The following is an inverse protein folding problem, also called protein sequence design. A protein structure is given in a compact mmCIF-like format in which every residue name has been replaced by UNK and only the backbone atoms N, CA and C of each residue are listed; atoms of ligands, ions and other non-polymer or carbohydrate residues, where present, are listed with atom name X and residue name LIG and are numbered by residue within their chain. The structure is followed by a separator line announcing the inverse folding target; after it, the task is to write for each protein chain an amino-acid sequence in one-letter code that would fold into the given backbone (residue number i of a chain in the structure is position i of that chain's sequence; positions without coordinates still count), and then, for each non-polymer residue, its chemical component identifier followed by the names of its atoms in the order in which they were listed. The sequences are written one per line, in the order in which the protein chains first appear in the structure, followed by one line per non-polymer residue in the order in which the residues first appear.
data_IF_553442904508
#
_entry.id   IF_553442904508
#
_cell.length_a   1.000
_cell.length_b   1.000
_cell.length_c   1.000
_cell.angle_alpha   90.00
_cell.angle_beta   90.00
_cell.angle_gamma   90.00
#
_symmetry.space_group_name_H-M   'P 1'
#
loop_
_entity.id
_entity.type
_entity.pdbx_description
1 polymer ?
#
# COMPACT_ATOMS: atom_id res chain seq x y z
N UNK A 1 -5.54 1.28 24.15
CA UNK A 1 -5.60 0.22 24.84
C UNK A 1 -5.05 -1.05 24.70
N UNK A 2 -6.06 -1.52 23.19
CA UNK A 2 -5.82 -2.76 22.64
C UNK A 2 -4.84 -3.08 21.94
N UNK A 3 -3.56 -2.72 21.54
CA UNK A 3 -3.00 -2.47 20.61
C UNK A 3 -1.59 -2.58 21.87
N UNK A 4 -1.32 -1.77 22.91
CA UNK A 4 -0.41 -2.11 24.05
C UNK A 4 -0.45 -3.20 24.65
N UNK A 5 -1.63 -4.18 24.65
CA UNK A 5 -1.32 -5.84 24.79
C UNK A 5 -0.68 -6.74 23.53
N UNK A 6 -1.33 -6.16 22.66
CA UNK A 6 -0.60 -7.31 21.57
C UNK A 6 1.04 -7.34 21.16
N UNK A 7 1.29 -5.85 21.16
CA UNK A 7 3.13 -5.78 21.30
C UNK A 7 3.61 -6.08 22.40
N UNK A 8 2.79 -5.85 23.72
CA UNK A 8 3.77 -6.56 25.20
C UNK A 8 3.49 -7.79 25.02
N UNK A 9 2.85 -8.71 24.41
CA UNK A 9 2.72 -10.05 24.40
C UNK A 9 3.83 -10.62 23.05
N UNK A 10 4.29 -9.79 22.23
CA UNK A 10 5.18 -10.14 21.00
C UNK A 10 6.69 -10.18 21.95
N UNK A 11 6.79 -8.83 22.51
CA UNK A 11 8.33 -8.62 23.22
C UNK A 11 8.80 -10.20 23.97
N UNK A 12 7.59 -10.82 24.81
CA UNK A 12 7.74 -11.72 25.88
C UNK A 12 8.03 -13.44 25.04
N UNK A 13 8.17 -13.43 24.50
CA UNK A 13 8.24 -14.75 23.33
C UNK A 13 9.52 -14.95 23.04
N UNK A 14 10.42 -15.45 24.22
CA UNK A 14 11.81 -15.75 23.58
C UNK A 14 12.57 -16.76 22.91
N UNK A 15 13.93 -16.88 23.05
CA UNK A 15 14.96 -17.38 22.12
C UNK A 15 15.04 -17.91 21.53
N UNK A 16 15.22 -17.79 20.18
CA UNK A 16 15.22 -18.98 18.94
C UNK A 16 15.73 -18.53 17.76
N UNK A 17 16.57 -17.63 17.32
CA UNK A 17 17.40 -18.38 16.29
C UNK A 17 18.60 -17.24 15.99
N UNK A 18 19.48 -17.19 16.18
CA UNK A 18 21.01 -16.07 16.05
C UNK A 18 21.57 -17.01 14.68
N UNK A 19 21.15 -15.85 13.41
CA UNK A 19 21.80 -16.27 12.14
C UNK A 19 21.64 -14.62 11.45
N UNK A 20 22.57 -14.19 11.51
CA UNK A 20 23.03 -12.61 10.32
C UNK A 20 22.57 -11.27 11.32
N UNK A 21 23.93 -11.26 12.62
CA UNK A 21 24.48 -9.68 12.90
C UNK A 21 25.24 -9.54 11.59
N UNK A 22 25.12 -8.26 10.74
CA UNK A 22 25.67 -7.44 9.90
C UNK A 22 24.82 -6.20 8.93
N UNK A 23 24.79 -5.24 10.17
CA UNK A 23 24.04 -4.22 9.58
C UNK A 23 23.75 -3.07 10.28
N UNK A 24 24.36 -3.28 11.74
CA UNK A 24 24.31 -2.33 12.33
C UNK A 24 25.69 -2.08 13.68
N UNK A 25 26.15 -1.49 13.54
CA UNK A 25 27.07 -1.01 14.52
C UNK A 25 28.54 -1.52 14.04
N UNK A 26 29.26 -0.10 13.93
CA UNK A 26 30.85 -0.03 14.00
C UNK A 26 30.78 1.48 14.86
N UNK A 27 30.76 1.74 15.97
CA UNK A 27 31.46 2.44 17.39
C UNK A 27 30.90 2.78 17.99
N UNK A 28 30.67 1.98 19.75
CA UNK A 28 30.87 2.43 20.92
C UNK A 28 31.57 1.78 21.44
N UNK A 29 33.27 2.29 21.67
CA UNK A 29 33.80 1.28 23.02
C UNK A 29 33.39 1.90 24.20
N UNK A 30 33.50 1.48 25.51
CA UNK A 30 33.27 1.81 26.38
C UNK A 30 34.10 2.19 27.18
N UNK A 31 33.84 2.99 28.12
CA UNK A 31 34.79 3.43 29.48
C UNK A 31 34.18 3.48 30.50
N UNK A 32 34.12 2.85 31.38
CA UNK A 32 33.49 3.17 33.18
C UNK A 32 34.68 4.30 33.93
N UNK A 33 33.62 5.50 33.96
CA UNK A 33 33.92 6.46 35.21
C UNK A 33 33.40 7.24 36.15
N UNK A 34 33.05 6.24 37.26
CA UNK A 34 31.77 7.70 37.84
C UNK A 34 32.67 8.77 38.59
N UNK A 35 32.39 9.67 38.38
CA UNK A 35 32.81 11.34 39.15
C UNK A 35 31.28 12.05 39.52
N UNK A 36 30.46 11.97 40.22
CA UNK A 36 29.72 13.28 41.01
C UNK A 36 30.30 14.74 40.42
N UNK A 37 29.33 15.26 39.86
CA UNK A 37 30.01 16.53 40.25
C UNK A 37 28.78 17.35 39.89
N UNK A 38 29.03 18.65 40.57
CA UNK A 38 27.77 19.56 40.72
C UNK A 38 27.02 20.29 39.81
N UNK A 39 25.86 20.67 39.10
CA UNK A 39 25.28 21.29 38.17
C UNK A 39 26.06 22.47 38.33
N UNK A 40 27.19 23.71 37.98
CA UNK A 40 27.51 24.76 37.87
C UNK A 40 26.70 25.05 36.56
N UNK A 41 25.69 26.28 36.18
CA UNK A 41 25.15 27.00 35.14
C UNK A 41 26.23 27.12 34.28
N UNK A 42 27.00 26.50 33.09
CA UNK A 42 28.13 27.01 32.17
C UNK A 42 27.20 28.38 31.54
N UNK A 43 28.05 29.69 31.74
CA UNK A 43 27.71 30.30 30.72
C UNK A 43 27.47 30.14 29.30
N UNK A 44 27.05 30.17 28.48
CA UNK A 44 27.22 30.12 26.90
C UNK A 44 27.95 30.91 26.56
N UNK A 45 29.27 30.93 26.41
CA UNK A 45 30.22 31.44 25.71
C UNK A 45 29.39 32.47 24.53
N UNK A 46 29.40 33.89 24.47
CA UNK A 46 28.57 34.38 23.25
C UNK A 46 29.45 34.45 21.59
N UNK A 47 30.52 33.99 21.91
CA UNK A 47 31.70 33.46 20.28
C UNK A 47 31.86 32.43 20.22
N UNK A 48 30.97 31.26 21.10
CA UNK A 48 30.74 30.06 19.85
C UNK A 48 29.84 30.16 19.31
N UNK A 49 30.38 30.30 18.02
CA UNK A 49 29.65 29.68 16.60
C UNK A 49 28.88 28.31 16.97
N UNK A 50 27.31 28.46 16.90
CA UNK A 50 26.45 27.31 16.78
C UNK A 50 27.28 26.40 15.80
N UNK A 51 26.97 25.23 16.40
CA UNK A 51 27.43 23.89 15.53
C UNK A 51 26.36 23.71 14.30
N UNK A 52 26.82 23.82 12.97
CA UNK A 52 26.66 23.65 11.75
C UNK A 52 25.41 22.36 12.10
N UNK A 53 23.95 22.39 11.92
CA UNK A 53 23.31 21.49 11.99
C UNK A 53 23.85 20.52 10.83
N UNK A 54 23.69 18.97 11.46
CA UNK A 54 24.11 17.78 10.43
C UNK A 54 23.37 17.29 9.41
N UNK A 55 23.67 17.23 8.25
CA UNK A 55 22.78 16.53 7.20
C UNK A 55 22.94 15.07 7.04
N UNK A 56 21.81 14.47 7.82
CA UNK A 56 21.44 12.68 7.66
C UNK A 56 21.30 12.53 6.55
N UNK A 57 21.51 11.97 5.24
CA UNK A 57 20.56 11.90 3.95
C UNK A 57 19.38 10.64 4.29
N UNK A 58 20.13 10.20 5.28
CA UNK A 58 18.63 9.26 5.49
C UNK A 58 17.06 9.65 5.86
N UNK A 59 17.25 10.97 6.35
CA UNK A 59 16.19 11.16 7.10
C UNK A 59 16.40 13.03 6.74
N UNK A 60 16.38 13.27 5.65
CA UNK A 60 16.87 15.03 5.44
C UNK A 60 16.17 16.03 5.68
N UNK A 61 14.92 15.68 5.92
CA UNK A 61 14.13 17.01 6.38
C UNK A 61 13.67 16.78 7.88
N UNK A 62 14.22 15.40 8.40
CA UNK A 62 13.69 15.40 9.52
C UNK A 62 11.90 14.83 10.18
N UNK A 63 11.70 13.97 9.32
CA UNK A 63 10.22 13.45 9.05
C UNK A 63 10.41 12.38 10.55
N UNK A 64 11.24 12.36 10.86
CA UNK A 64 11.06 10.94 12.13
C UNK A 64 10.58 12.04 13.57
N UNK A 65 11.40 12.98 13.45
CA UNK A 65 10.77 14.17 15.06
C UNK A 65 9.23 14.74 14.37
N UNK A 66 8.17 14.68 13.15
CA UNK A 66 6.87 15.09 13.02
C UNK A 66 5.94 13.71 13.11
N UNK A 67 6.81 12.17 13.39
CA UNK A 67 5.84 11.55 13.83
C UNK A 67 5.33 11.68 15.43
N UNK A 68 4.35 11.01 15.76
CA UNK A 68 4.16 10.60 16.79
C UNK A 68 4.85 9.12 18.10
N UNK A 69 5.25 8.75 18.95
CA UNK A 69 5.74 7.99 19.52
C UNK A 69 4.90 6.57 19.04
N UNK A 70 3.64 6.57 19.10
CA UNK A 70 2.57 5.28 18.59
C UNK A 70 2.81 5.19 16.84
N UNK A 71 3.25 6.14 16.54
CA UNK A 71 3.41 6.00 14.79
C UNK A 71 4.46 5.16 14.42
N UNK A 72 5.68 5.61 15.05
CA UNK A 72 7.31 5.09 15.33
C UNK A 72 7.21 3.57 15.72
N UNK A 73 6.47 3.77 16.90
CA UNK A 73 6.01 1.86 17.22
C UNK A 73 5.66 1.03 16.19
N UNK A 74 5.02 1.70 15.74
CA UNK A 74 3.65 0.96 14.79
C UNK A 74 4.58 0.33 13.67
N UNK A 75 5.47 1.60 12.46
CA UNK A 75 6.25 1.46 11.96
C UNK A 75 7.40 0.52 12.16
N UNK A 76 8.23 0.62 13.05
CA UNK A 76 9.26 -0.44 13.72
C UNK A 76 8.87 -1.67 13.63
N UNK A 77 8.21 -1.68 14.65
CA UNK A 77 7.56 -3.35 14.63
C UNK A 77 7.13 -3.58 13.53
N UNK A 78 6.10 -3.51 12.28
CA UNK A 78 5.74 -3.71 11.02
C UNK A 78 7.17 -3.94 10.24
N UNK A 79 8.23 -2.91 10.04
CA UNK A 79 9.46 -3.05 9.60
C UNK A 79 10.06 -4.13 9.67
N UNK A 80 9.97 -4.57 11.20
CA UNK A 80 10.49 -5.86 11.25
C UNK A 80 10.18 -7.25 10.73
N UNK A 81 8.87 -7.28 10.99
CA UNK A 81 7.78 -7.96 10.51
C UNK A 81 8.37 -8.45 8.99
N UNK A 82 8.12 -7.45 7.83
CA UNK A 82 8.82 -7.44 6.69
C UNK A 82 10.15 -7.80 6.67
N UNK A 83 10.35 -7.02 6.87
CA UNK A 83 12.51 -7.56 6.86
C UNK A 83 12.29 -8.90 6.83
N UNK A 84 12.60 -9.11 8.16
CA UNK A 84 12.49 -10.51 8.79
C UNK A 84 11.41 -11.96 8.47
N UNK A 85 10.15 -11.42 7.94
CA UNK A 85 9.58 -12.63 7.68
C UNK A 85 9.45 -12.43 5.73
N UNK A 86 8.61 -11.51 5.36
CA UNK A 86 8.66 -11.30 4.18
C UNK A 86 9.46 -11.11 3.23
N UNK A 87 10.58 -10.44 3.73
CA UNK A 87 11.67 -9.87 2.52
C UNK A 87 12.57 -11.56 1.68
N UNK A 88 12.42 -12.84 2.83
CA UNK A 88 13.26 -13.84 2.85
C UNK A 88 12.56 -14.69 1.69
N UNK A 89 10.99 -14.08 1.48
CA UNK A 89 10.45 -14.93 0.58
C UNK A 89 9.70 -15.00 -0.89
N UNK A 90 10.13 -13.09 -0.79
CA UNK A 90 9.44 -12.96 -2.24
C UNK A 90 10.38 -13.47 -3.41
N UNK A 91 11.40 -13.45 -3.57
CA UNK A 91 12.09 -13.81 -4.62
C UNK A 91 11.68 -15.31 -5.35
N UNK A 92 11.43 -16.06 -4.48
CA UNK A 92 10.84 -17.07 -4.88
C UNK A 92 9.58 -17.12 -5.01
N UNK A 93 8.72 -16.83 -4.41
CA UNK A 93 7.71 -15.95 -4.81
C UNK A 93 7.13 -15.27 -5.83
N UNK A 94 8.34 -14.40 -6.28
CA UNK A 94 8.31 -13.82 -7.44
C UNK A 94 8.44 -14.51 -8.75
N UNK A 95 9.43 -14.88 -8.27
CA UNK A 95 9.87 -16.71 -9.28
C UNK A 95 8.60 -17.35 -10.06
N UNK A 96 7.87 -17.70 -9.24
CA UNK A 96 6.78 -18.77 -9.11
C UNK A 96 5.35 -18.37 -9.36
N UNK A 97 5.47 -17.38 -9.50
CA UNK A 97 3.90 -16.80 -9.36
C UNK A 97 2.99 -17.30 -7.88
N UNK A 98 3.72 -17.15 -6.92
CA UNK A 98 3.00 -17.94 -5.64
C UNK A 98 2.79 -16.46 -4.74
N UNK A 99 1.62 -16.64 -4.43
CA UNK A 99 1.00 -15.97 -3.49
C UNK A 99 1.23 -16.44 -2.15
N UNK A 100 1.57 -16.31 -1.09
CA UNK A 100 1.53 -16.87 0.09
C UNK A 100 0.34 -16.68 1.00
N UNK A 101 -1.10 -17.12 0.90
CA UNK A 101 -2.18 -16.24 1.60
C UNK A 101 -1.96 -16.24 3.21
N UNK A 102 -1.33 -17.25 3.69
CA UNK A 102 -0.53 -17.12 5.28
C UNK A 102 -0.20 -15.71 5.43
N UNK A 103 0.30 -14.75 4.88
CA UNK A 103 0.60 -13.62 4.84
C UNK A 103 -0.51 -12.92 5.55
N UNK A 104 -1.90 -12.97 5.06
CA UNK A 104 -2.86 -12.27 5.51
C UNK A 104 -3.06 -12.48 6.83
N UNK A 105 -3.32 -13.41 7.08
CA UNK A 105 -3.15 -14.40 9.08
C UNK A 105 -2.15 -13.50 9.57
N UNK A 106 -0.82 -13.13 9.56
CA UNK A 106 0.07 -12.85 10.31
C UNK A 106 -0.32 -11.47 9.80
N UNK A 107 -1.05 -10.39 9.18
CA UNK A 107 -0.95 -9.08 8.87
C UNK A 107 -2.03 -9.24 10.01
N UNK A 108 -3.28 -10.27 9.82
CA UNK A 108 -4.45 -9.83 10.59
C UNK A 108 -4.04 -10.01 12.26
N UNK A 109 -3.08 -10.46 12.50
CA UNK A 109 -2.70 -10.83 14.04
C UNK A 109 -1.89 -9.71 14.75
N UNK A 110 -0.99 -9.16 13.39
CA UNK A 110 -0.61 -7.74 14.27
C UNK A 110 -1.35 -6.36 13.94
N UNK A 111 -2.90 -7.10 13.83
CA UNK A 111 -3.69 -5.40 13.54
C UNK A 111 -3.45 -4.80 12.48
N UNK A 112 -2.86 -5.08 11.51
CA UNK A 112 -2.49 -4.52 9.94
C UNK A 112 -3.86 -4.64 8.79
N UNK A 113 -4.92 -5.16 9.40
CA UNK A 113 -6.29 -5.19 8.47
C UNK A 113 -7.26 -4.28 8.57
N UNK A 114 -7.50 -3.34 8.08
CA UNK A 114 -8.49 -2.14 8.08
C UNK A 114 -8.27 -1.57 9.43
N UNK A 115 -6.70 -0.82 9.02
CA UNK A 115 -6.13 -0.35 10.60
C UNK A 115 -6.92 1.08 11.23
N UNK A 116 -7.39 1.57 10.62
CA UNK A 116 -7.71 3.14 10.34
C UNK A 116 -9.38 2.55 11.16
N UNK A 117 -9.75 1.72 10.54
CA UNK A 117 -11.51 1.43 11.31
C UNK A 117 -11.22 1.35 12.67
N UNK A 118 -12.50 2.18 13.45
CA UNK A 118 -13.04 1.91 14.74
C UNK A 118 -13.73 0.92 15.21
N UNK A 119 -13.61 0.47 16.10
CA UNK A 119 -14.18 -1.31 16.70
C UNK A 119 -14.13 -2.35 15.40
N UNK A 120 -14.89 -3.62 15.66
CA UNK A 120 -15.16 -4.30 15.06
C UNK A 120 -13.81 -5.21 14.86
N UNK A 121 -12.66 -5.19 15.94
CA UNK A 121 -11.54 -6.02 16.13
C UNK A 121 -10.67 -5.03 15.27
N UNK A 122 -10.79 -3.88 14.72
CA UNK A 122 -9.98 -3.46 14.04
C UNK A 122 -9.06 -2.39 15.12
N UNK A 123 -7.67 -1.91 14.78
CA UNK A 123 -6.44 -1.39 15.75
C UNK A 123 -7.00 0.33 15.92
N UNK A 124 -7.60 1.14 14.85
CA UNK A 124 -8.55 2.31 15.05
C UNK A 124 -7.22 3.31 15.04
N UNK A 125 -6.30 3.24 14.16
CA UNK A 125 -4.68 4.17 14.14
C UNK A 125 -5.48 5.35 13.32
N UNK A 126 -4.27 6.03 13.52
CA UNK A 126 -4.09 7.65 12.33
C UNK A 126 -4.15 6.98 11.11
N UNK A 127 -4.25 7.84 9.53
CA UNK A 127 -4.03 7.71 8.64
C UNK A 127 -2.40 7.60 8.65
N UNK A 128 -1.89 8.61 9.03
CA UNK A 128 -0.27 8.33 8.78
C UNK A 128 0.29 7.14 9.09
N UNK A 129 0.11 6.46 10.33
CA UNK A 129 0.46 5.45 10.67
C UNK A 129 -0.12 4.01 9.13
N UNK A 130 -1.43 4.08 8.81
CA UNK A 130 -1.58 3.60 7.57
C UNK A 130 -0.46 3.36 6.80
N UNK A 131 -0.19 4.73 6.30
CA UNK A 131 0.97 5.01 5.23
C UNK A 131 2.30 4.47 5.91
N UNK A 132 2.10 4.92 6.93
CA UNK A 132 3.79 3.91 7.44
C UNK A 132 3.73 2.65 6.96
N UNK A 133 2.47 1.84 7.22
CA UNK A 133 2.79 0.46 7.12
C UNK A 133 2.65 -0.15 5.61
N UNK A 134 1.74 0.46 4.58
CA UNK A 134 2.22 0.79 2.93
C UNK A 134 3.39 0.83 2.66
N UNK A 135 4.21 1.67 3.56
CA UNK A 135 5.57 2.45 2.95
C UNK A 135 6.51 0.90 3.18
N UNK A 136 6.67 0.75 4.47
CA UNK A 136 7.41 -0.68 4.85
C UNK A 136 6.65 -2.24 4.25
N UNK A 137 5.73 -2.21 3.92
CA UNK A 137 5.46 -3.25 3.37
C UNK A 137 5.63 -3.10 1.79
N UNK A 138 5.74 -2.40 0.91
CA UNK A 138 5.93 -1.76 -0.45
C UNK A 138 7.25 -2.00 -0.67
N UNK A 139 8.22 -1.34 0.03
CA UNK A 139 9.57 -1.73 0.36
C UNK A 139 9.73 -3.15 0.30
N UNK A 140 9.55 -4.01 0.81
CA UNK A 140 9.28 -5.71 -0.14
C UNK A 140 8.84 -5.84 -1.21
N UNK A 141 7.33 -5.49 -1.20
CA UNK A 141 7.18 -5.80 -2.63
C UNK A 141 5.21 -5.23 -2.31
N UNK A 142 5.00 -4.50 -4.23
CA UNK A 142 3.89 -3.72 -4.10
C UNK A 142 2.78 -5.08 -4.26
N UNK A 143 2.81 -6.14 -4.59
CA UNK A 143 1.82 -7.07 -4.37
C UNK A 143 1.28 -7.47 -3.24
N UNK A 144 2.05 -7.42 -1.79
CA UNK A 144 2.04 -7.97 -0.15
C UNK A 144 1.38 -6.71 0.22
N UNK A 145 1.78 -5.30 -0.44
CA UNK A 145 1.03 -4.06 -0.35
C UNK A 145 -0.26 -4.14 -0.82
N UNK A 146 -1.06 -4.47 -2.09
CA UNK A 146 -1.65 -4.65 -2.91
C UNK A 146 -2.76 -5.66 -2.03
N UNK A 147 -2.40 -6.77 -1.52
CA UNK A 147 -3.48 -7.32 -0.62
C UNK A 147 -3.51 -7.00 0.40
N UNK A 148 -2.75 -6.18 0.90
CA UNK A 148 -2.81 -5.34 2.65
C UNK A 148 -4.59 -4.69 2.04
N UNK A 149 -3.65 -3.32 0.71
CA UNK A 149 -4.56 -1.93 0.61
C UNK A 149 -5.98 -2.69 -0.26
N UNK A 150 -6.09 -3.66 -0.99
CA UNK A 150 -7.59 -4.51 -1.11
C UNK A 150 -8.19 -4.93 0.03
N UNK A 151 -7.96 -5.53 1.06
CA UNK A 151 -8.78 -6.13 2.29
C UNK A 151 -8.93 -4.96 3.17
N UNK A 152 -8.32 -4.04 3.50
CA UNK A 152 -8.35 -2.67 4.25
C UNK A 152 -9.47 -1.92 3.80
N UNK A 153 -8.72 -1.37 2.38
CA UNK A 153 -9.78 0.06 1.61
C UNK A 153 -10.61 -0.61 0.90
N UNK A 154 -10.71 -1.50 0.37
CA UNK A 154 -11.51 -1.75 -0.91
C UNK A 154 -12.58 -2.97 -0.46
N UNK A 155 -11.92 -4.12 0.55
CA UNK A 155 -13.09 -4.85 1.45
C UNK A 155 -13.64 -4.50 1.97
N UNK A 156 -13.32 -4.32 3.42
CA UNK A 156 -13.06 -3.80 5.09
C UNK A 156 -13.95 -2.22 4.42
N UNK A 157 -13.52 -1.45 4.01
CA UNK A 157 -13.89 -0.11 4.24
C UNK A 157 -15.33 0.33 3.87
N UNK A 158 -15.22 -0.17 2.38
CA UNK A 158 -17.11 -0.66 1.58
C UNK A 158 -17.95 -0.93 2.60
N UNK A 159 -17.59 -2.00 3.34
CA UNK A 159 -18.37 -3.02 4.81
C UNK A 159 -18.56 -1.90 5.68
N UNK A 160 -17.68 -1.53 6.41
CA UNK A 160 -17.71 -0.41 7.58
C UNK A 160 -18.61 1.40 7.19
N UNK A 161 -18.14 1.24 6.02
CA UNK A 161 -18.67 2.86 5.55
C UNK A 161 -20.48 2.91 5.08
N UNK A 162 -20.61 1.12 4.45
CA UNK A 162 -22.02 1.32 3.08
C UNK A 162 -22.68 0.23 4.21
N UNK A 163 -22.07 -0.94 4.70
CA UNK A 163 -23.08 -1.92 5.25
C UNK A 163 -24.04 -1.65 6.42
N UNK A 164 -24.74 -2.44 6.69
CA UNK A 164 -25.61 -2.65 7.46
C UNK A 164 -24.78 -3.25 8.83
N UNK A 165 -25.41 -3.57 10.04
CA UNK A 165 -24.95 -3.42 11.35
C UNK A 165 -24.69 -4.87 11.32
N UNK A 166 -25.43 -5.58 10.74
CA UNK A 166 -25.52 -7.11 10.45
C UNK A 166 -23.89 -7.49 9.77
N UNK A 167 -24.40 -6.57 8.82
CA UNK A 167 -22.73 -6.93 7.60
C UNK A 167 -21.66 -6.60 8.57
N UNK A 168 -21.76 -5.72 9.22
CA UNK A 168 -20.17 -5.19 9.80
C UNK A 168 -20.06 -5.95 10.84
N UNK A 169 -21.28 -6.68 11.61
CA UNK A 169 -20.52 -7.27 12.63
C UNK A 169 -20.18 -9.30 12.00
N UNK A 170 -20.88 -9.18 10.71
CA UNK A 170 -20.47 -10.54 10.66
C UNK A 170 -19.42 -10.85 9.97
N UNK A 171 -19.15 -9.77 8.74
CA UNK A 171 -17.64 -10.11 8.22
C UNK A 171 -16.26 -9.30 9.02
N UNK A 172 -16.57 -7.65 9.55
CA UNK A 172 -15.16 -6.94 9.63
C UNK A 172 -14.62 -7.60 10.68
N UNK A 173 -15.02 -8.32 11.83
CA UNK A 173 -14.04 -9.01 12.89
C UNK A 173 -13.22 -10.16 12.28
N UNK A 174 -13.59 -11.17 11.37
CA UNK A 174 -13.35 -11.96 10.69
C UNK A 174 -12.31 -11.67 9.73
N UNK A 175 -12.46 -10.67 8.62
CA UNK A 175 -11.42 -9.98 8.00
C UNK A 175 -10.24 -9.15 8.72
N UNK A 176 -10.49 -8.52 9.34
CA UNK A 176 -9.29 -7.86 10.38
C UNK A 176 -8.43 -9.23 11.15
N UNK A 177 -8.69 -10.09 10.60
CA UNK A 177 -7.83 -11.33 11.85
C UNK A 177 -7.11 -12.18 10.42
N UNK A 178 -7.98 -11.78 9.51
CA UNK A 178 -7.12 -12.36 8.03
C UNK A 178 -7.55 -13.91 8.13
N UNK A 179 -8.96 -14.07 9.13
CA UNK A 179 -9.75 -15.28 8.51
C UNK A 179 -10.24 -15.56 7.26
N UNK A 180 -10.92 -14.48 6.80
CA UNK A 180 -11.47 -13.95 5.72
C UNK A 180 -10.53 -13.36 5.04
N UNK A 181 -10.39 -13.41 3.46
CA UNK A 181 -9.68 -12.85 2.48
C UNK A 181 -10.44 -12.14 1.13
N UNK A 182 -11.02 -10.71 1.25
CA UNK A 182 -11.74 -10.40 0.83
C UNK A 182 -11.22 -9.88 -1.05
N UNK A 183 -12.00 -9.75 -2.40
CA UNK A 183 -11.61 -9.13 -3.56
C UNK A 183 -12.68 -7.80 -3.58
N UNK A 184 -11.92 -6.77 -4.89
CA UNK A 184 -12.95 -6.28 -5.26
C UNK A 184 -13.26 -5.97 -6.87
N UNK A 185 -14.45 -6.33 -7.51
CA UNK A 185 -14.69 -6.73 -8.69
C UNK A 185 -15.42 -4.81 -9.01
N UNK A 186 -14.77 -4.24 -9.48
CA UNK A 186 -15.38 -3.16 -10.27
C UNK A 186 -14.69 -3.14 -11.61
N UNK A 187 -13.52 -2.99 -11.81
CA UNK A 187 -12.65 -3.07 -13.72
C UNK A 187 -13.35 -4.24 -14.59
N UNK A 188 -14.23 -4.03 -15.47
CA UNK A 188 -14.68 -4.94 -16.60
C UNK A 188 -13.48 -4.84 -18.11
N UNK A 189 -13.82 -6.18 -18.89
CA UNK A 189 -13.12 -6.26 -19.62
C UNK A 189 -12.92 -5.64 -21.18
N UNK A 190 -13.95 -4.14 -21.08
CA UNK A 190 -14.18 -2.89 -21.69
C UNK A 190 -14.22 -1.72 -20.71
N UNK A 191 -14.23 -1.40 -19.84
CA UNK A 191 -14.53 -0.58 -18.78
C UNK A 191 -13.55 -0.72 -17.75
N UNK A 192 -11.79 0.15 -17.93
CA UNK A 192 -11.15 0.14 -17.01
C UNK A 192 -10.85 1.83 -16.62
N UNK A 193 -11.15 2.31 -17.10
CA UNK A 193 -10.28 4.32 -16.94
C UNK A 193 -12.26 4.88 -16.67
N UNK A 194 -12.93 3.83 -17.53
CA UNK A 194 -14.69 4.58 -17.76
C UNK A 194 -15.44 3.23 -16.91
N UNK A 195 -15.85 3.38 -15.48
CA UNK A 195 -16.28 2.36 -14.66
C UNK A 195 -17.85 2.58 -15.13
N UNK A 196 -18.18 3.67 -15.85
CA UNK A 196 -19.90 4.02 -15.59
C UNK A 196 -20.51 3.66 -16.62
N UNK A 197 -19.21 3.03 -17.37
CA UNK A 197 -19.90 1.86 -18.92
C UNK A 197 -20.58 0.63 -18.34
N UNK A 198 -19.72 -0.16 -17.19
CA UNK A 198 -20.08 -1.32 -16.70
C UNK A 198 -21.41 -2.09 -17.19
N UNK A 199 -20.96 -3.16 -17.65
CA UNK A 199 -22.04 -4.20 -18.41
C UNK A 199 -21.95 -5.06 -17.40
N UNK A 200 -22.05 -5.46 -16.37
CA UNK A 200 -22.31 -6.16 -15.40
C UNK A 200 -23.56 -5.75 -14.60
N UNK A 201 -25.21 -6.61 -14.91
CA UNK A 201 -25.59 -6.26 -14.31
C UNK A 201 -26.33 -7.12 -12.97
N UNK A 202 -27.45 -6.48 -12.25
CA UNK A 202 -28.05 -7.11 -11.17
C UNK A 202 -29.44 -7.05 -11.78
N UNK A 203 -30.36 -8.16 -11.97
CA UNK A 203 -31.74 -8.26 -12.07
C UNK A 203 -32.80 -8.23 -10.47
N UNK A 204 -33.54 -7.49 -9.87
CA UNK A 204 -33.90 -7.95 -8.41
C UNK A 204 -34.76 -9.13 -9.14
N UNK A 205 -35.17 -10.11 -8.12
CA UNK A 205 -36.76 -11.16 -8.30
C UNK A 205 -37.10 -10.79 -7.03
N UNK A 206 -38.24 -10.66 -6.98
CA UNK A 206 -39.16 -10.31 -5.57
C UNK A 206 -39.55 -11.55 -5.38
N UNK A 207 -39.46 -13.25 -5.89
CA UNK A 207 -40.33 -13.94 -5.13
C UNK A 207 -39.21 -14.70 -4.90
N UNK A 208 -38.02 -14.60 -4.48
CA UNK A 208 -36.76 -15.35 -4.38
C UNK A 208 -36.29 -14.12 -2.98
N UNK A 209 -36.60 -13.01 -3.08
CA UNK A 209 -35.72 -11.79 -2.20
C UNK A 209 -34.40 -11.68 -2.56
N UNK A 210 -33.71 -11.57 -3.76
CA UNK A 210 -32.22 -11.89 -4.13
C UNK A 210 -32.33 -10.81 -5.45
N UNK A 211 -30.99 -10.82 -5.86
CA UNK A 211 -30.37 -10.26 -7.47
C UNK A 211 -29.94 -11.55 -8.19
N UNK A 212 -30.49 -11.42 -9.41
CA UNK A 212 -29.25 -12.44 -10.34
C UNK A 212 -28.35 -11.41 -10.74
N UNK A 213 -26.96 -11.76 -10.73
CA UNK A 213 -26.07 -11.09 -11.07
C UNK A 213 -25.49 -12.09 -12.47
N UNK A 214 -25.09 -11.07 -13.69
CA UNK A 214 -24.40 -11.83 -14.82
C UNK A 214 -23.13 -10.38 -15.08
N UNK A 215 -22.55 -11.56 -15.79
CA UNK A 215 -21.51 -10.47 -16.17
C UNK A 215 -19.97 -11.10 -15.92
N UNK A 216 -18.85 -10.06 -16.05
CA UNK A 216 -17.17 -10.34 -15.68
C UNK A 216 -16.96 -9.33 -14.93
N UNK A 217 -15.56 -9.42 -14.34
CA UNK A 217 -14.79 -7.97 -13.63
C UNK A 217 -13.87 -9.06 -14.14
N UNK A 218 -12.24 -8.05 -14.42
CA UNK A 218 -11.07 -8.57 -14.57
C UNK A 218 -9.89 -7.41 -13.93
N UNK A 219 -8.67 -8.45 -13.36
CA UNK A 219 -7.66 -7.99 -12.96
C UNK A 219 -8.20 -7.57 -11.27
N UNK A 220 -8.81 -8.46 -11.15
CA UNK A 220 -9.30 -8.55 -9.34
C UNK A 220 -8.36 -9.15 -8.99
N UNK A 221 -7.94 -8.12 -8.17
CA UNK A 221 -6.41 -8.77 -7.17
C UNK A 221 -7.31 -9.76 -6.09
N UNK A 222 -6.60 -10.46 -5.20
CA UNK A 222 -6.99 -11.44 -4.65
C UNK A 222 -8.48 -12.70 -5.62
N UNK A 223 -9.11 -12.42 -6.25
CA UNK A 223 -10.12 -12.75 -6.53
C UNK A 223 -10.04 -14.74 -6.47
N UNK A 224 -9.22 -15.25 -7.12
CA UNK A 224 -8.46 -16.46 -7.06
C UNK A 224 -8.65 -17.23 -5.73
N UNK A 225 -8.76 -16.39 -4.75
CA UNK A 225 -8.32 -16.70 -3.46
C UNK A 225 -9.06 -16.05 -2.28
N UNK A 226 -10.18 -15.18 -2.64
CA UNK A 226 -11.28 -14.53 -2.02
C UNK A 226 -12.12 -15.58 -1.44
N UNK A 227 -12.65 -15.28 -0.18
CA UNK A 227 -13.54 -15.88 0.32
C UNK A 227 -14.85 -14.97 0.59
N UNK A 228 -14.50 -13.90 0.06
CA UNK A 228 -16.08 -12.59 0.13
C UNK A 228 -15.20 -11.60 -0.88
N UNK A 229 -16.49 -11.22 -1.92
CA UNK A 229 -16.09 -10.39 -3.09
C UNK A 229 -17.31 -9.63 -2.99
N UNK A 230 -16.73 -8.00 -2.92
CA UNK A 230 -17.41 -6.97 -3.32
C UNK A 230 -17.76 -6.80 -4.59
N UNK A 231 -18.91 -6.80 -5.53
CA UNK A 231 -19.26 -6.97 -6.93
C UNK A 231 -19.85 -5.40 -7.12
N UNK A 232 -19.46 -4.39 -8.11
CA UNK A 232 -20.40 -3.20 -8.47
C UNK A 232 -21.11 -3.61 -9.64
N UNK A 233 -22.59 -3.52 -9.58
CA UNK A 233 -22.89 -4.32 -11.19
C UNK A 233 -24.45 -3.39 -10.90
N UNK A 234 -24.78 -2.60 -12.44
CA UNK A 234 -25.71 -1.81 -12.34
C UNK A 234 -26.98 -2.85 -12.08
N UNK A 235 -27.93 -2.22 -11.46
CA UNK A 235 -29.17 -2.38 -12.10
C UNK A 235 -30.58 -1.92 -12.40
N UNK A 236 -32.11 -2.53 -12.32
CA UNK A 236 -32.55 -2.40 -13.62
C UNK A 236 -32.85 -0.70 -13.44
N UNK A 237 -33.10 -0.09 -12.50
CA UNK A 237 -33.41 1.20 -12.46
C UNK A 237 -32.16 2.05 -13.01
N UNK A 238 -31.27 1.40 -13.41
CA UNK A 238 -29.49 2.25 -13.95
C UNK A 238 -28.80 2.42 -12.47
N UNK A 239 -29.22 2.44 -11.77
CA UNK A 239 -28.16 2.45 -10.33
C UNK A 239 -27.30 1.87 -10.29
N UNK A 240 -25.87 2.01 -9.78
CA UNK A 240 -24.93 1.28 -9.15
C UNK A 240 -24.81 0.61 -8.41
N UNK A 241 -24.84 -0.28 -7.56
CA UNK A 241 -25.18 -0.84 -6.29
C UNK A 241 -23.81 -1.77 -5.62
N UNK A 242 -23.28 -2.08 -4.66
CA UNK A 242 -22.12 -2.72 -4.30
C UNK A 242 -23.35 -4.22 -3.66
N UNK A 243 -22.44 -5.22 -4.18
CA UNK A 243 -22.97 -6.91 -2.85
C UNK A 243 -21.90 -7.45 -3.19
N UNK A 244 -22.32 -8.85 -1.42
CA UNK A 244 -21.10 -9.35 -1.37
C UNK A 244 -21.55 -10.33 -1.92
N UNK A 245 -20.44 -10.86 -2.61
CA UNK A 245 -20.61 -12.29 -2.87
C UNK A 245 -19.61 -13.47 -1.76
N UNK A 246 -20.52 -14.72 -1.44
CA UNK A 246 -19.27 -15.46 -0.78
C UNK A 246 -19.26 -16.55 -1.91
N UNK A 247 -17.72 -17.55 -1.84
CA UNK A 247 -16.96 -17.82 -2.68
C UNK A 247 -17.86 -19.26 -2.43
N UNK A 248 -18.49 -20.04 -3.51
CA UNK A 248 -18.66 -21.12 -3.66
C UNK A 248 -20.35 -20.88 -4.26
N UNK A 249 -20.98 -19.97 -4.00
CA UNK A 249 -22.27 -19.39 -4.95
C UNK A 249 -22.76 -19.65 -6.24
N UNK A 250 -23.39 -20.49 -6.53
CA UNK A 250 -24.00 -21.22 -7.76
C UNK A 250 -23.51 -20.37 -8.73
N UNK A 251 -22.90 -20.70 -9.97
CA UNK A 251 -22.65 -19.38 -11.05
C UNK A 251 -21.52 -18.74 -11.02
N UNK A 252 -20.47 -18.36 -10.11
CA UNK A 252 -19.36 -17.78 -9.34
C UNK A 252 -18.63 -18.32 -10.07
N UNK A 253 -17.66 -18.05 -10.90
CA UNK A 253 -16.15 -18.55 -11.01
C UNK A 253 -15.06 -17.46 -11.08
N UNK A 254 -14.16 -17.81 -10.15
CA UNK A 254 -12.31 -16.84 -10.20
C UNK A 254 -11.46 -17.21 -10.58
N UNK A 255 -11.46 -17.96 -12.45
CA UNK A 255 -9.90 -18.32 -12.92
C UNK A 255 -9.02 -16.79 -12.35
N UNK A 256 -7.77 -17.29 -12.63
CA UNK A 256 -6.45 -17.09 -12.45
C UNK A 256 -6.28 -16.27 -13.63
N UNK A 257 -5.64 -15.51 -13.46
CA UNK A 257 -4.81 -14.59 -14.59
C UNK A 257 -3.41 -14.87 -14.05
N UNK A 258 -2.56 -15.37 -15.21
CA UNK A 258 -1.15 -16.08 -15.42
C UNK A 258 -0.14 -15.34 -16.20
N UNK A 259 0.95 -15.45 -16.33
CA UNK A 259 2.25 -15.11 -17.40
C UNK A 259 2.13 -13.44 -17.28
N UNK A 260 1.46 -12.94 -15.59
CA UNK A 260 2.10 -11.62 -15.54
C UNK A 260 3.37 -11.48 -15.32
N UNK A 261 3.88 -10.46 -16.03
CA UNK A 261 5.45 -9.77 -15.58
C UNK A 261 5.43 -8.64 -14.87
N UNK A 262 4.42 -8.43 -13.87
CA UNK A 262 4.24 -7.47 -12.56
C UNK A 262 3.47 -7.62 -11.74
N UNK A 263 3.41 -7.96 -10.44
CA UNK A 263 2.90 -8.28 -9.46
C UNK A 263 2.67 -9.90 -9.00
N UNK A 264 3.78 -10.53 -9.62
CA UNK A 264 4.28 -11.62 -9.71
C UNK A 264 3.62 -12.20 -8.44
N UNK A 265 3.98 -12.02 -7.42
CA UNK A 265 3.67 -12.59 -6.02
C UNK A 265 2.36 -12.28 -5.41
N UNK A 266 1.14 -11.56 -6.24
CA UNK A 266 -0.17 -11.13 -5.61
C UNK A 266 -0.72 -12.34 -6.45
N UNK A 267 -1.98 -12.75 -6.48
CA UNK A 267 -2.92 -13.79 -6.74
C UNK A 267 -4.06 -12.24 -7.28
N UNK A 268 -4.11 -12.65 -8.59
CA UNK A 268 -5.09 -11.71 -9.65
C UNK A 268 -5.78 -12.51 -10.71
N UNK A 269 -6.85 -12.44 -10.94
CA UNK A 269 -8.04 -12.95 -11.58
C UNK A 269 -9.21 -12.27 -12.07
N UNK A 270 -10.30 -13.09 -12.44
CA UNK A 270 -11.45 -12.34 -12.70
C UNK A 270 -12.55 -12.68 -11.86
N UNK A 271 -13.79 -12.45 -12.10
CA UNK A 271 -15.18 -12.57 -11.43
C UNK A 271 -15.94 -13.07 -12.62
N UNK A 272 -16.24 -14.36 -12.50
CA UNK A 272 -17.32 -14.61 -14.14
C UNK A 272 -18.63 -14.92 -13.09
N UNK A 273 -19.70 -14.02 -13.70
CA UNK A 273 -21.05 -14.59 -12.55
C UNK A 273 -22.00 -14.76 -13.88
N UNK A 274 -23.10 -16.03 -13.91
CA UNK A 274 -23.64 -16.70 -14.89
C UNK A 274 -24.72 -17.00 -13.80
N UNK A 275 -25.90 -15.87 -13.68
CA UNK A 275 -26.82 -16.29 -13.25
C UNK A 275 -27.00 -16.26 -11.44
N UNK A 276 -25.86 -15.64 -11.34
CA UNK A 276 -25.36 -15.91 -9.50
C UNK A 276 -26.53 -15.39 -8.92
N UNK A 277 -27.08 -15.90 -7.92
CA UNK A 277 -28.46 -15.38 -7.30
C UNK A 277 -28.04 -15.15 -5.74
N UNK A 278 -27.85 -13.50 -5.37
CA UNK A 278 -27.47 -12.72 -4.29
C UNK A 278 -28.83 -12.29 -3.49
N UNK A 279 -28.68 -12.93 -2.45
CA UNK A 279 -29.66 -12.57 -1.42
C UNK A 279 -29.71 -10.75 -1.36
N UNK A 280 -30.70 -10.41 -0.92
CA UNK A 280 -31.20 -8.76 -0.51
C UNK A 280 -30.33 -8.14 0.81
N UNK A 281 -30.01 -9.00 1.47
CA UNK A 281 -29.26 -8.60 2.57
C UNK A 281 -27.85 -8.53 2.16
N UNK A 282 -27.82 -8.98 1.48
CA UNK A 282 -26.08 -9.06 0.68
C UNK A 282 -25.68 -7.92 0.03
N UNK A 283 -26.60 -6.85 -0.49
CA UNK A 283 -26.16 -5.72 -0.74
C UNK A 283 -26.12 -4.60 0.31
N UNK A 284 -25.10 -3.73 -0.32
CA UNK A 284 -24.51 -2.39 0.56
C UNK A 284 -25.74 -1.60 0.50
N UNK A 285 -26.63 -1.11 1.91
CA UNK A 285 -27.67 -0.16 1.71
C UNK A 285 -27.23 1.03 1.92
N UNK A 286 -26.29 1.27 2.28
CA UNK A 286 -25.37 2.97 2.43
C UNK A 286 -25.24 3.64 1.34
N UNK A 287 -25.15 2.96 0.36
CA UNK A 287 -24.67 3.82 -1.07
C UNK A 287 -25.24 3.17 -2.07
N UNK A 288 -25.41 4.18 -2.84
CA UNK A 288 -25.81 3.98 -4.54
C UNK A 288 -25.12 4.86 -5.49
N UNK A 289 -24.94 4.39 -6.42
CA UNK A 289 -24.28 5.35 -7.97
C UNK A 289 -22.69 4.69 -7.59
N UNK A 290 -21.60 5.57 -8.65
CA UNK A 290 -20.52 5.74 -8.69
C UNK A 290 -19.75 6.06 -7.62
N UNK A 291 -20.15 7.46 -6.42
CA UNK A 291 -19.91 7.53 -5.45
C UNK A 291 -19.57 6.16 -4.32
N UNK A 292 -19.88 5.00 -4.33
CA UNK A 292 -19.43 3.98 -3.85
C UNK A 292 -18.31 3.86 -3.90
N UNK A 293 -17.77 2.90 -4.88
CA UNK A 293 -16.79 2.17 -5.34
C UNK A 293 -15.59 3.47 -5.39
N UNK A 294 -15.80 4.78 -6.01
CA UNK A 294 -15.18 5.83 -5.78
C UNK A 294 -14.21 6.35 -4.53
N UNK A 295 -15.24 6.58 -3.47
CA UNK A 295 -14.78 6.49 -1.79
C UNK A 295 -13.91 5.53 -1.53
N UNK A 296 -14.46 3.98 -2.04
CA UNK A 296 -13.10 3.25 -1.86
C UNK A 296 -11.88 3.22 -2.59
N UNK A 297 -11.74 3.56 -3.47
CA UNK A 297 -10.74 3.84 -4.56
C UNK A 297 -9.77 5.15 -3.70
N UNK A 298 -10.75 6.06 -3.53
CA UNK A 298 -9.79 7.09 -2.43
C UNK A 298 -8.99 6.69 -1.58
N UNK A 299 -9.29 5.73 -0.62
CA UNK A 299 -8.81 5.71 0.86
C UNK A 299 -7.59 4.28 0.13
N UNK A 300 -8.02 3.75 -1.04
CA UNK A 300 -6.72 2.32 -1.55
C UNK A 300 -5.32 3.61 -2.22
N UNK A 301 -6.05 4.28 -2.81
CA UNK A 301 -5.19 5.30 -3.60
C UNK A 301 -4.16 5.90 -2.73
N UNK A 302 -4.24 6.37 -1.37
CA UNK A 302 -3.80 6.79 -0.41
C UNK A 302 -3.11 6.52 0.40
N UNK A 303 -3.40 4.81 0.47
CA UNK A 303 -2.33 4.04 0.85
C UNK A 303 -0.99 3.48 -0.50
N UNK A 304 -1.48 3.68 -1.57
CA UNK A 304 -0.69 3.79 -2.74
C UNK A 304 0.45 4.76 -2.86
N UNK A 305 0.09 6.37 -2.23
CA UNK A 305 0.73 7.28 -2.20
C UNK A 305 1.97 7.19 -0.97
N UNK A 306 2.09 6.33 -0.11
CA UNK A 306 3.21 6.18 0.70
C UNK A 306 3.61 4.83 0.41
N UNK A 307 3.06 4.02 0.17
CA UNK A 307 3.62 2.79 -0.38
C UNK A 307 4.75 2.55 -1.74
N UNK A 308 4.50 3.34 -2.64
CA UNK A 308 5.45 3.54 -3.68
C UNK A 308 7.07 4.50 -3.51
N UNK A 309 6.71 5.33 -2.25
CA UNK A 309 7.95 5.76 -1.69
C UNK A 309 8.62 4.63 -0.86
N UNK A 310 8.42 3.71 -0.25
CA UNK A 310 9.04 2.32 0.16
C UNK A 310 9.95 1.49 -0.61
N UNK A 311 9.41 1.44 -2.04
CA UNK A 311 9.82 0.89 -2.64
C UNK A 311 11.04 1.17 -3.80
N UNK A 312 10.68 3.12 -4.15
CA UNK A 312 11.81 4.08 -4.46
C UNK A 312 12.93 3.78 -3.15
N UNK A 313 12.79 3.58 -2.17
CA UNK A 313 13.15 3.86 -1.04
C UNK A 313 14.68 2.84 -1.01
N UNK A 314 14.21 1.79 -1.27
CA UNK A 314 14.76 0.24 -1.35
C UNK A 314 15.37 0.54 -2.76
N UNK A 315 14.88 0.85 -3.74
CA UNK A 315 16.19 0.95 -5.12
C UNK A 315 16.83 1.73 -4.70
N UNK A 316 16.36 3.73 -3.91
CA UNK A 316 17.73 3.88 -4.24
C UNK A 316 19.36 3.75 -2.85
N UNK A 317 18.70 2.73 -1.95
CA UNK A 317 19.83 2.54 -0.80
C UNK A 317 20.58 1.05 -1.56
N UNK A 318 19.75 1.00 -2.70
CA UNK A 318 20.75 -0.93 -2.96
C UNK A 318 20.97 -0.02 -4.15
N UNK A 319 20.89 0.93 -4.96
CA UNK A 319 21.99 1.47 -5.68
C UNK A 319 23.18 2.18 -5.57
N UNK A 320 22.65 2.66 -4.20
CA UNK A 320 23.67 3.76 -3.60
C UNK A 320 24.85 2.85 -2.83
N UNK A 321 24.58 1.39 -2.45
CA UNK A 321 25.80 0.20 -1.66
C UNK A 321 26.13 -0.44 -2.83
N UNK A 322 24.96 -0.53 -4.32
CA UNK A 322 26.01 -1.39 -5.11
C UNK A 322 27.59 -0.72 -5.92
N UNK A 323 26.81 0.93 -6.05
CA UNK A 323 27.85 1.66 -6.81
C UNK A 323 29.04 1.85 -5.86
N UNK A 324 28.79 1.87 -4.30
CA UNK A 324 30.35 2.46 -3.41
C UNK A 324 31.05 1.23 -3.74
N UNK A 325 30.07 -0.03 -3.89
CA UNK A 325 31.29 -1.56 -3.25
C UNK A 325 31.72 -1.89 -5.20
N UNK A 326 31.01 -1.50 -5.87
CA UNK A 326 31.69 -1.57 -7.58
C UNK A 326 32.53 -0.83 -8.01
N UNK A 327 34.25 -1.16 -7.96
CA UNK A 327 35.21 -0.83 -8.73
C UNK A 327 35.20 -0.80 -10.19
N UNK A 328 35.16 0.25 -11.21
CA UNK A 328 35.32 0.24 -12.48
C UNK A 328 36.52 1.43 -12.19
N UNK A 329 37.04 1.64 -13.96
CA UNK A 329 38.43 1.85 -14.09
C UNK A 329 38.91 2.58 -12.62
N UNK A 330 39.40 1.93 -12.25
CA UNK A 330 40.15 1.72 -10.85
C UNK A 330 39.68 2.52 -9.71
N UNK A 331 38.28 2.80 -9.34
CA UNK A 331 37.63 4.00 -8.38
C UNK A 331 36.14 3.38 -8.02
N UNK A 332 35.45 3.10 -7.41
CA UNK A 332 33.92 3.15 -7.00
C UNK A 332 32.87 3.94 -8.13
N UNK A 333 31.82 3.00 -8.74
CA UNK A 333 31.13 4.23 -9.62
C UNK A 333 30.80 5.06 -8.55
N UNK A 334 29.96 5.20 -7.92
CA UNK A 334 30.11 6.27 -6.98
C UNK A 334 30.64 7.48 -6.61
N UNK A 335 31.72 7.57 -7.46
CA UNK A 335 32.86 8.60 -7.32
C UNK A 335 32.24 9.30 -9.17
N UNK A 336 31.64 8.77 -9.73
CA UNK A 336 31.26 9.35 -11.11
C UNK A 336 30.25 10.53 -10.72
N UNK A 337 30.42 11.80 -11.79
CA UNK A 337 29.09 12.65 -11.27
C UNK A 337 28.11 12.40 -12.04
N UNK A 338 28.04 11.17 -12.84
CA UNK A 338 26.41 11.09 -13.74
C UNK A 338 25.75 9.95 -12.46
N UNK A 339 26.34 9.36 -11.55
CA UNK A 339 25.53 8.63 -10.55
C UNK A 339 25.30 9.53 -8.95
N UNK A 340 26.33 10.49 -8.94
CA UNK A 340 26.03 11.41 -7.90
C UNK A 340 24.15 11.83 -7.95
N UNK A 341 24.60 12.61 -9.10
CA UNK A 341 23.28 13.31 -9.81
C UNK A 341 22.39 12.59 -9.52
N UNK A 342 21.75 10.80 -9.77
CA UNK A 342 21.15 10.09 -9.99
C UNK A 342 20.66 9.93 -8.82
N UNK A 343 21.80 9.91 -7.61
CA UNK A 343 21.40 10.17 -6.33
C UNK A 343 20.92 11.01 -5.64
N UNK A 344 20.84 12.15 -5.83
CA UNK A 344 20.94 13.44 -5.66
C UNK A 344 18.83 13.67 -5.88
N UNK A 345 18.88 13.17 -6.96
CA UNK A 345 17.52 13.74 -7.41
C UNK A 345 16.70 12.07 -6.47
N UNK A 346 17.20 11.02 -6.99
CA UNK A 346 16.07 10.15 -6.34
C UNK A 346 15.93 11.02 -4.75
N UNK A 347 16.82 11.05 -3.71
CA UNK A 347 16.60 11.61 -2.78
C UNK A 347 15.90 12.75 -2.58
N UNK A 348 16.13 13.90 -3.30
CA UNK A 348 14.84 14.96 -3.56
C UNK A 348 13.81 14.32 -3.38
N UNK A 349 13.48 13.53 -4.50
CA UNK A 349 11.57 13.51 -5.05
C UNK A 349 11.42 12.32 -3.80
N UNK A 350 12.01 11.28 -3.29
CA UNK A 350 11.83 10.65 -2.10
C UNK A 350 11.05 11.53 -0.96
N UNK A 351 12.09 12.68 -0.22
CA UNK A 351 12.52 13.27 0.93
C UNK A 351 10.80 14.18 0.67
N UNK A 352 10.72 14.72 -0.33
CA UNK A 352 9.25 15.74 -0.94
C UNK A 352 8.33 14.86 -1.14
N UNK A 353 8.34 13.85 -1.61
CA UNK A 353 7.23 12.87 -1.60
C UNK A 353 6.45 12.44 0.01
N UNK A 354 7.55 11.56 0.67
CA UNK A 354 7.18 11.54 2.12
C UNK A 354 6.67 13.03 2.89
N UNK A 355 7.10 14.07 2.95
CA UNK A 355 6.67 14.88 3.67
C UNK A 355 5.30 15.30 2.82
N UNK A 356 5.16 15.59 1.71
CA UNK A 356 3.76 15.58 1.08
C UNK A 356 2.67 14.52 1.51
N UNK A 357 3.13 13.09 1.67
CA UNK A 357 2.13 12.12 2.27
C UNK A 357 2.02 12.33 3.70
N UNK A 358 2.50 12.87 4.58
CA UNK A 358 2.67 12.91 6.07
C UNK A 358 1.69 14.24 6.22
N UNK A 359 1.81 15.31 5.55
CA UNK A 359 0.59 16.04 5.70
C UNK A 359 -0.57 15.92 5.18
N UNK A 360 -0.58 15.28 4.22
CA UNK A 360 -2.03 14.71 3.48
C UNK A 360 -2.81 13.56 4.27
N UNK A 361 -1.65 12.61 4.98
CA UNK A 361 -2.25 11.94 6.05
C UNK A 361 -2.78 12.78 7.32
N UNK A 362 -2.12 13.89 7.42
CA UNK A 362 -2.53 14.77 8.88
C UNK A 362 -3.77 15.27 8.75
N UNK A 363 -4.34 15.91 7.37
CA UNK A 363 -5.38 16.21 6.77
C UNK A 363 -6.78 15.05 6.81
N UNK A 364 -5.93 14.06 6.46
CA UNK A 364 -7.42 13.04 6.38
C UNK A 364 -7.75 12.44 7.83
N UNK A 365 -6.69 13.00 8.69
CA UNK A 365 -7.12 12.13 10.03
C UNK A 365 -8.30 13.95 10.56
N UNK A 366 -8.09 14.81 10.01
CA UNK A 366 -9.14 15.97 10.54
C UNK A 366 -9.99 16.12 9.66
N UNK A 367 -10.33 15.05 8.43
CA UNK A 367 -11.86 15.21 7.37
C UNK A 367 -11.51 16.27 6.70
N UNK A 368 -10.38 16.96 6.74
CA UNK A 368 -9.84 17.96 5.29
C UNK A 368 -9.08 17.67 3.93
N UNK A 369 -9.20 15.93 3.42
CA UNK A 369 -8.63 15.73 2.90
C UNK A 369 -8.88 15.57 1.47
N UNK A 370 -9.18 16.32 0.57
CA UNK A 370 -10.39 16.16 -0.75
C UNK A 370 -9.54 14.85 -1.85
N UNK A 371 -10.29 14.27 -2.79
CA UNK A 371 -10.04 13.47 -3.64
C UNK A 371 -9.16 13.47 -4.73
N UNK A 372 -8.72 15.02 -5.04
CA UNK A 372 -7.97 15.51 -5.87
C UNK A 372 -6.73 15.48 -5.32
N UNK A 373 -6.68 16.13 -3.76
CA UNK A 373 -4.67 16.02 -3.00
C UNK A 373 -4.43 14.72 -3.23
N UNK A 374 -5.57 13.59 -2.76
CA UNK A 374 -4.51 11.85 -3.01
C UNK A 374 -4.94 11.95 -4.43
N UNK A 375 -5.20 12.44 -5.83
CA UNK A 375 -5.14 12.15 -7.01
C UNK A 375 -3.22 12.67 -7.48
N UNK A 376 -3.35 14.31 -6.42
CA UNK A 376 -1.75 14.93 -6.88
C UNK A 376 -0.57 14.13 -6.15
N UNK A 377 -0.88 13.01 -5.07
CA UNK A 377 0.33 12.56 -4.64
C UNK A 377 0.08 11.33 -5.47
N UNK A 378 -0.87 10.48 -5.46
CA UNK A 378 -0.64 8.92 -6.49
C UNK A 378 -0.45 8.89 -7.74
N UNK A 379 -0.16 10.60 -8.01
CA UNK A 379 0.36 10.88 -9.48
C UNK A 379 1.76 11.04 -9.70
N UNK A 380 1.93 11.76 -8.82
CA UNK A 380 3.72 12.24 -8.46
C UNK A 380 4.53 11.69 -7.82
N UNK A 381 3.91 10.62 -6.98
CA UNK A 381 5.15 9.79 -6.05
C UNK A 381 5.15 8.45 -6.78
N UNK A 382 3.83 7.88 -7.63
CA UNK A 382 3.90 6.28 -8.53
C UNK A 382 5.02 6.55 -9.53
N UNK A 383 4.61 7.88 -10.72
CA UNK A 383 5.37 7.88 -11.75
C UNK A 383 7.43 8.49 -10.99
N UNK A 384 7.34 9.33 -9.91
CA UNK A 384 8.80 9.40 -9.57
C UNK A 384 9.08 8.22 -8.74
N UNK A 385 8.67 6.85 -8.29
CA UNK A 385 8.92 5.77 -8.04
C UNK A 385 9.56 4.57 -9.12
N UNK A 386 8.71 5.12 -10.16
CA UNK A 386 8.82 4.03 -11.24
C UNK A 386 10.41 4.88 -11.76
N UNK A 387 10.20 6.18 -12.30
CA UNK A 387 11.91 6.73 -12.87
C UNK A 387 12.93 6.49 -11.74
N UNK A 388 12.67 6.06 -10.40
CA UNK A 388 13.97 5.78 -9.74
C UNK A 388 14.05 4.33 -9.68
N UNK A 389 13.27 3.62 -10.10
CA UNK A 389 13.55 2.09 -9.79
C UNK A 389 14.64 1.82 -11.41
N UNK A 390 13.86 2.61 -12.68
CA UNK A 390 14.50 2.90 -13.77
C UNK A 390 16.02 3.10 -13.31
N UNK A 391 16.02 4.17 -13.19
CA UNK A 391 17.90 4.28 -12.79
C UNK A 391 18.64 4.15 -11.98
N UNK A 392 17.80 3.59 -10.75
CA UNK A 392 18.21 1.90 -9.96
C UNK A 392 19.13 0.98 -10.86
N UNK A 393 17.95 0.54 -11.60
CA UNK A 393 18.31 -0.68 -12.17
C UNK A 393 19.56 0.10 -13.62
N UNK A 394 19.56 0.91 -13.97
CA UNK A 394 20.41 1.52 -15.02
C UNK A 394 21.81 1.43 -13.93
N UNK A 395 21.85 2.42 -12.79
CA UNK A 395 23.30 2.07 -12.27
C UNK A 395 24.03 0.52 -11.76
N UNK A 396 23.11 -0.17 -11.63
CA UNK A 396 23.55 -1.42 -11.61
C UNK A 396 24.24 -2.52 -12.70
N UNK A 397 23.65 -1.67 -13.69
CA UNK A 397 24.12 -2.59 -15.11
C UNK A 397 23.71 -3.82 -15.50
N UNK A 398 24.25 -4.63 -15.81
CA UNK A 398 23.74 -5.77 -16.53
C UNK A 398 23.31 -6.69 -15.21
N UNK A 399 23.79 -6.19 -14.07
CA UNK A 399 23.38 -7.26 -12.69
C UNK A 399 21.86 -6.39 -11.66
N UNK A 400 21.74 -5.11 -12.86
CA UNK A 400 20.17 -4.56 -12.37
C UNK A 400 19.32 -5.54 -13.41
N UNK A 401 19.61 -6.33 -13.80
CA UNK A 401 18.06 -7.42 -14.91
C UNK A 401 17.98 -8.70 -13.99
N UNK A 402 19.05 -8.82 -13.32
CA UNK A 402 19.18 -9.77 -12.08
C UNK A 402 18.06 -9.81 -11.58
N UNK A 403 17.18 -10.59 -11.14
CA UNK A 403 15.90 -9.92 -9.23
C UNK A 403 17.10 -10.57 -8.32
N UNK A 404 18.01 -10.89 -8.46
CA UNK A 404 18.83 -11.31 -7.03
C UNK A 404 19.15 -9.70 -6.27
N UNK A 405 19.01 -8.55 -6.74
CA UNK A 405 19.33 -7.31 -6.35
C UNK A 405 17.49 -6.67 -6.38
N UNK A 406 16.81 -7.62 -6.21
CA UNK A 406 15.03 -6.99 -6.61
C UNK A 406 15.05 -6.04 -7.02
N UNK A 407 15.69 -4.86 -7.61
CA UNK A 407 15.48 -3.75 -8.36
C UNK A 407 14.33 -4.39 -9.79
N UNK A 408 14.97 -4.92 -10.41
CA UNK A 408 14.18 -5.02 -11.79
C UNK A 408 12.75 -5.52 -11.33
N UNK A 409 12.52 -6.48 -10.15
CA UNK A 409 10.97 -6.58 -9.39
C UNK A 409 10.59 -5.68 -8.91
N UNK A 410 11.25 -4.45 -9.05
CA UNK A 410 10.20 -3.38 -8.02
C UNK A 410 9.86 -2.32 -9.42
N UNK A 411 11.08 -2.04 -10.89
CA UNK A 411 10.57 -2.13 -11.49
C UNK A 411 9.37 -2.54 -12.34
N UNK A 412 9.72 -3.52 -12.39
CA UNK A 412 8.17 -4.36 -13.21
C UNK A 412 6.72 -4.41 -12.21
N UNK A 413 6.88 -4.39 -10.69
CA UNK A 413 5.72 -3.60 -10.09
C UNK A 413 5.17 -2.87 -10.20
N UNK A 414 6.14 -1.61 -10.46
CA UNK A 414 5.46 0.06 -9.93
C UNK A 414 5.29 0.12 -11.23
N UNK A 415 5.42 -0.77 -12.87
CA UNK A 415 4.58 -0.47 -14.22
C UNK A 415 3.04 -0.71 -14.11
N UNK A 416 3.12 -1.50 -12.89
CA UNK A 416 1.38 -1.43 -12.81
C UNK A 416 1.05 -0.65 -12.03
N UNK A 417 1.46 -0.67 -10.69
CA UNK A 417 1.08 0.59 -9.56
C UNK A 417 0.88 2.35 -10.60
N UNK A 418 1.73 2.45 -11.51
CA UNK A 418 1.80 3.73 -11.81
C UNK A 418 0.46 3.59 -13.27
N UNK A 419 -0.08 2.41 -13.16
CA UNK A 419 -1.07 1.91 -14.00
C UNK A 419 -2.70 1.89 -13.60
N UNK A 420 -2.70 1.14 -12.70
CA UNK A 420 -3.79 0.68 -11.38
C UNK A 420 -4.61 1.83 -10.52
N UNK A 421 -5.54 1.89 -10.29
CA UNK A 421 -6.29 2.67 -9.42
C UNK A 421 -6.52 3.55 -10.02
N UNK A 422 -6.72 4.28 -11.52
CA UNK A 422 -6.47 5.37 -12.38
C UNK A 422 -5.20 5.22 -12.58
N UNK A 423 -5.46 5.29 -13.62
CA UNK A 423 -4.06 5.45 -14.50
C UNK A 423 -3.01 7.45 -13.98
N UNK A 424 -2.04 7.18 -14.46
CA UNK A 424 -1.32 8.49 -14.26
C UNK A 424 -1.84 9.53 -14.98
N UNK A 425 -2.52 9.42 -15.87
CA UNK A 425 -3.05 10.10 -16.95
C UNK A 425 -4.49 10.64 -16.67
N UNK A 426 -5.38 9.60 -16.16
CA UNK A 426 -6.59 9.96 -15.51
C UNK A 426 -6.46 10.95 -14.29
N UNK A 427 -5.50 10.56 -13.28
CA UNK A 427 -5.27 11.23 -11.95
C UNK A 427 -4.96 13.22 -12.59
N UNK A 428 -3.88 13.37 -13.71
CA UNK A 428 -3.42 14.23 -14.73
C UNK A 428 -4.99 14.98 -14.76
N UNK A 429 -6.57 14.12 -15.33
CA UNK A 429 -7.65 14.78 -15.92
C UNK A 429 -8.20 15.45 -14.94
N UNK A 430 -8.35 14.88 -13.44
CA UNK A 430 -8.79 14.59 -12.47
C UNK A 430 -8.49 16.27 -11.81
N UNK A 431 -7.05 16.14 -11.96
CA UNK A 431 -6.45 17.94 -11.70
C UNK A 431 -6.58 18.74 -13.01
N UNK A 432 -6.44 18.76 -13.59
CA UNK A 432 -6.80 19.16 -14.99
C UNK A 432 -8.72 20.13 -14.74
N UNK A 433 -9.53 19.15 -14.40
CA UNK A 433 -10.64 19.62 -14.02
C UNK A 433 -10.82 20.04 -12.72
N UNK A 434 -10.20 20.25 -11.48
CA UNK A 434 -9.96 21.01 -10.60
C UNK A 434 -9.14 22.58 -10.62
N UNK A 435 -8.44 22.07 -11.49
CA UNK A 435 -7.75 23.80 -12.08
C UNK A 435 -8.51 24.51 -12.98
N UNK A 436 -9.24 23.93 -13.79
CA UNK A 436 -9.53 24.60 -14.53
C UNK A 436 -11.52 24.36 -14.71
N UNK A 437 -12.30 24.07 -13.82
CA UNK A 437 -13.49 23.65 -14.07
C UNK A 437 -13.85 22.78 -15.14
N UNK A 438 -13.17 22.42 -16.03
CA UNK A 438 -13.53 22.10 -17.50
C UNK A 438 -12.78 20.96 -17.35
N UNK A 439 -14.24 19.28 -17.72
CA UNK A 439 -14.46 18.23 -17.37
C UNK A 439 -13.35 17.79 -18.97
N UNK A 440 -12.46 16.75 -19.23
CA UNK A 440 -11.86 16.88 -20.21
C UNK A 440 -13.13 16.02 -21.12
N UNK A 441 -13.40 15.04 -20.47
CA UNK A 441 -14.46 14.15 -21.24
C UNK A 441 -15.99 14.66 -20.54
N UNK A 442 -16.95 14.94 -21.45
CA UNK A 442 -18.61 14.91 -21.53
C UNK A 442 -18.84 13.24 -21.96
N UNK A 443 -19.15 12.66 -20.49
CA UNK A 443 -19.92 11.09 -21.47
C UNK A 443 -21.09 11.40 -22.68
N UNK A 444 -20.47 11.02 -23.27
CA UNK A 444 -21.58 11.24 -24.43
C UNK A 444 -23.03 10.84 -24.46
N UNK A 445 -23.85 11.70 -24.85
CA UNK A 445 -25.30 11.55 -24.48
C UNK A 445 -25.99 10.47 -25.22
#
# INVERSE_FOLDING_TARGET
MALRGVYAQLLNRGPGLRVFRSWSSATAQTEKGEKTQSRSAKRKDPWLRPSRPEFDWRDPLLLEEQLTADEILIRDTFRTYCQERLMPRILLANRNEVFHREIVSEMGELGMLGPTIQGYSCAGVSSVAYGLLARELERVDSGYRSAMSVQSSLVMYPIYAYGSEEQKQKYLPRLAKGELLGCFGLTEPNHGSDPSGMETRARHNPSSRSYILNGSKTWITNSPVADLLIVWARCEDSCIRGFLLEKGMRGLSTPRIEGKFSLRASSTGMIIMDDVEVPEENVLPGVSGLAGPFGCLNNARYGITWGVLGAAEFCLHTARQYTLDRIQFGVPLAKNQLIQKKLADMLTEITLGLHACLQLGRLKDQDKAAPEMVSLLKRNNCGKALDIARQARDMLGGNGISDEYHVIRHVMNLESVNTYEGTHDIHALILGRAITGIQAFVAGK
#
